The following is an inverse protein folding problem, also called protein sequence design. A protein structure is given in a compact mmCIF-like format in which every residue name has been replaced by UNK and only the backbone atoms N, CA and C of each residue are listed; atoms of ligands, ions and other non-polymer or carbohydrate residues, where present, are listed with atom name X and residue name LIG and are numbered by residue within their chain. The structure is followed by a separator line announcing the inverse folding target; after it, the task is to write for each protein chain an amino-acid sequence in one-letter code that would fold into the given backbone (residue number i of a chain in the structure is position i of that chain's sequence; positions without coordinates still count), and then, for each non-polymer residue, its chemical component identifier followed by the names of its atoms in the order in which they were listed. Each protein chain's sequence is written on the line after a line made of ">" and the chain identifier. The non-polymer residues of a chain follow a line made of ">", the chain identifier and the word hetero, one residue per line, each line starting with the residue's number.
data_IF_474186870751
#
_entry.id   IF_474186870751
#
_cell.length_a   1.000
_cell.length_b   1.000
_cell.length_c   1.000
_cell.angle_alpha   90.00
_cell.angle_beta   90.00
_cell.angle_gamma   90.00
#
_symmetry.space_group_name_H-M   'P 1'
#
loop_
_entity.id
_entity.type
_entity.pdbx_description
1 polymer ?
#
# COMPACT_ATOMS: atom_id res chain seq x y z
N UNK A 1 18.96 -26.20 -6.50
CA UNK A 1 19.37 -24.42 -6.93
C UNK A 1 18.75 -23.57 -7.86
N UNK A 2 18.62 -22.11 -7.52
CA UNK A 2 18.15 -21.09 -8.01
C UNK A 2 18.19 -20.94 -9.38
N UNK A 3 17.77 -20.85 -10.27
CA UNK A 3 18.34 -20.38 -11.42
C UNK A 3 17.98 -18.55 -11.73
N UNK A 4 19.31 -18.27 -12.47
CA UNK A 4 19.34 -16.66 -12.48
C UNK A 4 19.53 -16.20 -13.91
N UNK A 5 18.75 -14.75 -14.12
CA UNK A 5 19.03 -14.56 -15.20
C UNK A 5 19.90 -13.17 -15.00
N UNK A 6 21.21 -13.35 -16.48
CA UNK A 6 21.96 -12.48 -16.99
C UNK A 6 22.02 -11.47 -17.87
N UNK A 7 22.43 -10.80 -18.42
CA UNK A 7 22.16 -9.56 -19.39
C UNK A 7 23.75 -9.86 -19.43
N UNK A 8 24.55 -9.97 -20.87
CA UNK A 8 25.79 -9.98 -21.58
C UNK A 8 25.45 -8.61 -22.40
N UNK A 9 26.23 -7.67 -22.48
CA UNK A 9 26.37 -6.81 -23.31
C UNK A 9 26.50 -7.02 -24.84
N UNK A 10 27.46 -8.82 -25.21
CA UNK A 10 27.98 -8.93 -26.42
C UNK A 10 26.43 -10.05 -26.96
N UNK A 11 26.41 -10.77 -25.96
CA UNK A 11 25.42 -12.19 -26.04
C UNK A 11 23.73 -12.08 -25.59
N UNK A 12 23.49 -10.86 -25.23
CA UNK A 12 22.03 -10.79 -25.00
C UNK A 12 21.91 -11.34 -23.24
N UNK A 13 20.80 -12.49 -23.00
CA UNK A 13 20.40 -12.85 -22.14
C UNK A 13 20.63 -14.26 -21.50
N UNK A 14 20.76 -14.58 -20.74
CA UNK A 14 20.94 -16.31 -20.53
C UNK A 14 21.10 -16.76 -18.79
N UNK A 15 20.16 -17.83 -18.96
CA UNK A 15 20.11 -18.23 -17.21
C UNK A 15 21.46 -18.95 -16.88
N UNK A 16 21.39 -19.15 -15.70
CA UNK A 16 22.91 -19.83 -14.94
C UNK A 16 22.07 -20.09 -13.65
N UNK A 17 21.95 -21.87 -13.15
CA UNK A 17 22.38 -22.13 -11.98
C UNK A 17 22.92 -21.75 -10.82
N UNK A 18 22.92 -21.28 -9.71
CA UNK A 18 24.13 -20.65 -8.95
C UNK A 18 23.67 -20.90 -7.48
N UNK A 19 24.08 -21.55 -6.37
CA UNK A 19 23.49 -21.28 -5.09
C UNK A 19 23.43 -19.39 -4.26
N UNK A 20 21.75 -19.72 -3.62
CA UNK A 20 22.27 -17.62 -3.12
C UNK A 20 23.64 -17.64 -2.11
N UNK A 21 24.65 -18.48 -1.88
CA UNK A 21 25.36 -18.17 -1.35
C UNK A 21 26.58 -17.81 -2.45
N UNK A 22 26.39 -18.16 -3.42
CA UNK A 22 27.78 -17.43 -4.25
C UNK A 22 27.83 -16.43 -4.99
N UNK A 23 28.95 -15.85 -4.93
CA UNK A 23 28.71 -14.31 -5.82
C UNK A 23 27.98 -14.66 -6.75
N UNK A 24 27.71 -13.27 -7.13
CA UNK A 24 26.89 -13.25 -8.80
C UNK A 24 28.31 -13.08 -9.89
N UNK A 25 28.00 -13.71 -11.08
CA UNK A 25 28.54 -13.78 -12.26
C UNK A 25 29.45 -11.73 -12.93
N UNK A 26 30.27 -11.71 -12.68
CA UNK A 26 30.70 -10.63 -13.24
C UNK A 26 31.35 -10.77 -14.86
N UNK A 27 31.25 -12.05 -15.51
CA UNK A 27 32.12 -12.32 -16.58
C UNK A 27 31.30 -13.08 -17.61
N UNK A 28 31.12 -13.43 -18.86
CA UNK A 28 30.00 -13.76 -19.31
C UNK A 28 30.83 -15.20 -20.01
N UNK A 29 30.94 -16.43 -19.88
CA UNK A 29 31.16 -17.73 -19.63
C UNK A 29 31.43 -17.68 -21.60
N UNK A 30 30.69 -17.27 -22.52
CA UNK A 30 30.80 -17.34 -23.65
C UNK A 30 31.79 -16.24 -24.58
N UNK A 31 31.72 -15.46 -23.68
CA UNK A 31 32.89 -14.13 -24.44
C UNK A 31 33.60 -13.35 -23.62
N UNK A 32 33.58 -13.37 -22.55
CA UNK A 32 34.50 -12.68 -21.50
C UNK A 32 34.05 -11.23 -21.12
N UNK A 33 33.15 -10.65 -21.56
CA UNK A 33 32.40 -9.54 -21.28
C UNK A 33 31.46 -9.22 -19.77
N UNK A 34 31.60 -8.04 -19.70
CA UNK A 34 30.91 -7.98 -18.42
C UNK A 34 29.26 -8.16 -18.75
N UNK A 35 28.77 -8.74 -17.34
CA UNK A 35 27.07 -9.17 -17.00
C UNK A 35 26.31 -8.73 -15.80
N UNK A 36 25.01 -8.61 -16.47
CA UNK A 36 24.65 -8.25 -14.89
C UNK A 36 23.16 -9.17 -14.53
N UNK A 37 22.83 -9.12 -13.36
CA UNK A 37 21.79 -10.26 -13.11
C UNK A 37 20.78 -9.27 -13.29
N UNK A 38 19.82 -10.26 -14.15
CA UNK A 38 18.38 -9.17 -14.18
C UNK A 38 17.45 -9.52 -12.67
N UNK A 39 17.35 -9.12 -12.31
CA UNK A 39 16.31 -9.07 -11.38
C UNK A 39 14.83 -8.91 -12.53
N UNK A 40 13.77 -10.33 -12.12
CA UNK A 40 13.20 -10.12 -13.32
C UNK A 40 11.78 -9.39 -12.50
N UNK A 41 11.02 -8.59 -13.43
CA UNK A 41 10.19 -7.40 -13.07
C UNK A 41 8.89 -8.21 -12.71
N UNK A 42 8.87 -9.79 -13.01
CA UNK A 42 7.71 -10.67 -12.51
C UNK A 42 7.68 -10.62 -10.92
N UNK A 43 8.29 -10.31 -10.05
CA UNK A 43 8.21 -10.87 -9.21
C UNK A 43 6.23 -9.91 -8.60
N UNK A 44 5.32 -11.05 -8.82
CA UNK A 44 3.95 -10.71 -8.02
C UNK A 44 3.77 -10.66 -6.40
N UNK A 45 4.75 -8.72 -6.34
CA UNK A 45 4.35 -8.27 -4.91
C UNK A 45 2.94 -7.93 -4.70
N UNK A 46 2.48 -8.85 -3.12
CA UNK A 46 0.96 -8.75 -2.41
C UNK A 46 1.40 -7.90 -1.20
N UNK A 47 1.03 -6.68 -1.53
CA UNK A 47 0.39 -5.73 -0.11
C UNK A 47 -0.13 -6.41 1.19
N UNK A 48 -0.29 -7.31 1.94
CA UNK A 48 -1.57 -7.36 3.00
C UNK A 48 -1.24 -6.43 3.45
N UNK A 49 -2.57 -5.21 3.31
CA UNK A 49 -2.63 -4.40 4.65
C UNK A 49 -3.89 -3.37 4.14
N UNK A 50 -4.52 -2.25 5.20
CA UNK A 50 -5.08 -1.14 4.54
C UNK A 50 -4.21 -0.25 4.76
N UNK A 51 -4.65 0.74 3.36
CA UNK A 51 -3.72 1.73 3.02
C UNK A 51 -3.23 1.85 1.86
N UNK A 52 -2.60 0.51 1.23
CA UNK A 52 -2.38 0.50 0.17
C UNK A 52 -3.00 0.33 -1.50
N UNK A 53 -4.61 0.10 -1.28
CA UNK A 53 -5.50 0.10 -2.26
C UNK A 53 -6.12 1.77 -2.23
N UNK A 54 -6.50 2.20 -3.52
CA UNK A 54 -7.44 3.41 -3.29
C UNK A 54 -8.32 3.05 -3.02
N UNK A 55 -8.77 2.00 -2.64
CA UNK A 55 -10.65 2.24 -2.18
C UNK A 55 -10.16 2.15 -0.58
N UNK A 56 -9.13 2.11 -0.22
CA UNK A 56 -9.23 2.52 1.38
C UNK A 56 -9.19 3.71 1.67
N UNK A 57 -8.19 4.49 0.77
CA UNK A 57 -8.01 6.35 0.97
C UNK A 57 -10.12 6.81 0.32
N UNK A 58 -10.67 5.93 0.14
CA UNK A 58 -12.08 6.62 -0.54
C UNK A 58 -12.97 6.53 0.73
N UNK A 59 -12.49 4.88 1.34
CA UNK A 59 -13.18 4.86 2.90
C UNK A 59 -13.51 6.11 3.98
N UNK A 60 -11.83 6.65 4.02
CA UNK A 60 -11.41 7.10 5.39
C UNK A 60 -11.92 8.78 4.85
N UNK A 61 -11.57 8.97 3.31
CA UNK A 61 -12.42 10.27 2.89
C UNK A 61 -14.13 10.42 3.33
N UNK A 62 -14.79 9.56 2.88
CA UNK A 62 -16.32 9.45 3.31
C UNK A 62 -16.41 9.28 4.91
N UNK A 63 -15.84 8.40 5.58
CA UNK A 63 -15.93 8.86 6.93
C UNK A 63 -15.48 9.57 7.60
N UNK A 64 -14.27 10.78 7.31
CA UNK A 64 -14.55 11.97 7.39
C UNK A 64 -15.51 13.14 6.97
N UNK A 65 -16.20 12.72 5.87
CA UNK A 65 -16.91 14.21 5.81
C UNK A 65 -18.23 13.71 6.38
N UNK A 66 -18.58 12.59 6.58
CA UNK A 66 -19.21 12.22 7.32
C UNK A 66 -19.54 12.70 9.34
N UNK A 67 -18.23 12.61 9.83
CA UNK A 67 -17.43 13.13 10.42
C UNK A 67 -17.70 14.55 10.92
N UNK A 68 -16.84 15.23 9.67
CA UNK A 68 -17.65 17.02 9.81
C UNK A 68 -18.99 17.29 9.45
N UNK A 69 -19.77 16.57 8.60
CA UNK A 69 -21.41 16.96 8.60
C UNK A 69 -22.32 16.74 10.05
N UNK A 70 -21.75 16.06 10.98
CA UNK A 70 -22.29 15.70 12.36
C UNK A 70 -21.59 16.73 13.34
N UNK A 71 -20.60 17.49 13.39
CA UNK A 71 -19.58 18.36 13.82
C UNK A 71 -20.39 19.85 13.41
N UNK A 72 -20.81 19.51 11.99
CA UNK A 72 -21.43 21.13 11.59
C UNK A 72 -23.06 21.26 12.31
N UNK A 73 -23.47 20.07 12.40
CA UNK A 73 -24.77 20.21 12.63
C UNK A 73 -24.80 20.74 14.36
N UNK A 74 -24.03 19.70 15.23
CA UNK A 74 -23.99 20.21 16.49
C UNK A 74 -23.25 21.74 16.65
N UNK A 75 -22.43 21.75 16.09
CA UNK A 75 -21.79 23.70 16.38
C UNK A 75 -23.05 24.55 15.50
N UNK A 76 -24.03 23.92 14.80
CA UNK A 76 -25.55 25.02 14.78
C UNK A 76 -26.44 24.85 15.76
N UNK A 77 -26.65 23.49 16.32
CA UNK A 77 -27.51 23.47 17.43
C UNK A 77 -26.84 24.26 18.89
N UNK A 78 -25.06 24.46 18.94
CA UNK A 78 -24.82 25.04 20.01
C UNK A 78 -25.42 26.71 19.53
N UNK A 79 -25.26 27.27 18.47
CA UNK A 79 -25.87 28.74 17.91
C UNK A 79 -26.98 28.84 18.21
N UNK A 80 -27.72 27.82 18.00
CA UNK A 80 -29.24 28.10 18.35
C UNK A 80 -29.65 28.18 19.53
N UNK A 81 -28.73 27.82 20.54
CA UNK A 81 -29.32 27.69 21.57
C UNK A 81 -30.17 26.63 22.49
N UNK A 82 -29.87 25.19 21.76
CA UNK A 82 -30.76 24.44 21.52
C UNK A 82 -30.15 23.29 22.38
N UNK A 83 -29.82 23.39 23.66
CA UNK A 83 -29.13 22.73 24.84
C UNK A 83 -29.96 21.22 24.23
N UNK A 84 -31.36 20.92 24.35
CA UNK A 84 -31.58 19.34 24.14
C UNK A 84 -31.49 18.80 22.97
N UNK A 85 -31.61 20.00 21.89
CA UNK A 85 -30.89 19.34 20.21
C UNK A 85 -29.42 18.46 21.02
N UNK A 86 -28.51 19.29 21.34
CA UNK A 86 -27.58 18.77 20.95
C UNK A 86 -27.19 17.48 21.99
N UNK A 87 -27.69 17.49 23.14
CA UNK A 87 -27.86 16.32 24.02
C UNK A 87 -28.03 15.18 23.33
N UNK A 88 -29.34 14.91 22.95
CA UNK A 88 -29.42 14.16 22.08
C UNK A 88 -28.58 13.60 20.65
N UNK A 89 -28.39 14.35 20.26
CA UNK A 89 -26.97 14.22 19.55
C UNK A 89 -25.69 13.77 19.46
N UNK A 90 -25.55 13.86 20.82
CA UNK A 90 -24.16 13.38 21.46
C UNK A 90 -24.54 12.15 21.74
N UNK A 91 -25.70 11.68 22.48
CA UNK A 91 -26.37 10.36 22.55
C UNK A 91 -25.99 9.80 21.78
N UNK A 92 -26.48 10.39 20.06
CA UNK A 92 -26.78 9.10 18.81
C UNK A 92 -25.09 9.10 18.45
N UNK A 93 -24.15 9.58 18.41
CA UNK A 93 -22.77 9.95 18.14
C UNK A 93 -21.70 9.21 18.87
N UNK A 94 -22.16 8.88 20.11
CA UNK A 94 -21.95 7.86 20.96
C UNK A 94 -22.10 6.12 20.88
N UNK A 95 -23.54 6.21 20.76
CA UNK A 95 -23.90 4.61 20.37
C UNK A 95 -23.18 4.37 19.21
N UNK A 96 -23.10 5.08 18.24
CA UNK A 96 -22.48 4.55 16.48
C UNK A 96 -21.15 4.53 16.90
N UNK A 97 -19.75 5.37 17.99
CA UNK A 97 -18.95 5.21 18.27
C UNK A 97 -18.61 3.63 18.83
N UNK A 98 -19.35 2.95 20.20
CA UNK A 98 -19.49 2.25 20.89
C UNK A 98 -20.04 0.83 19.07
N UNK A 99 -20.54 1.00 18.70
CA UNK A 99 -21.22 -0.60 17.56
C UNK A 99 -19.78 -0.25 16.17
N UNK A 100 -18.65 0.29 16.09
CA UNK A 100 -18.06 1.03 15.09
C UNK A 100 -16.68 -0.29 15.05
#
# INVERSE_FOLDING_TARGET
>A
MPIYDYKCEKCGNFEKQQRITEEALKECPNCNSKVERIISKNVGVVFKGQGFYKTDTSLIKDKMRSLNKERQTDNQAILDGDVAGFNKQSEKTEKKVLES
#
